data_IF_177426898540
#
_entry.id   IF_177426898540
#
_cell.length_a   1.000
_cell.length_b   1.000
_cell.length_c   1.000
_cell.angle_alpha   90.00
_cell.angle_beta   90.00
_cell.angle_gamma   90.00
#
_symmetry.space_group_name_H-M   'P 1'
#
loop_
_entity.id
_entity.type
_entity.pdbx_description
1 polymer ?
#
# COMPACT_ATOMS: atom_id res chain seq x y z
N UNK A 1 -0.26 27.48 13.83
CA UNK A 1 0.77 27.41 12.34
C UNK A 1 0.77 26.04 11.78
N UNK A 2 1.78 25.68 12.95
CA UNK A 2 2.92 24.17 12.53
C UNK A 2 2.24 22.97 12.71
N UNK A 3 1.01 23.01 13.32
CA UNK A 3 0.12 21.83 13.07
C UNK A 3 -0.62 21.33 11.80
N UNK A 4 -1.22 22.62 10.89
CA UNK A 4 -1.62 22.44 9.85
C UNK A 4 -1.11 21.81 8.57
N UNK A 5 0.36 22.63 8.97
CA UNK A 5 1.53 22.17 8.00
C UNK A 5 1.82 20.76 7.99
N UNK A 6 1.73 20.17 9.68
CA UNK A 6 2.39 18.83 9.34
C UNK A 6 1.16 17.70 8.78
N UNK A 7 -0.52 18.38 9.43
CA UNK A 7 -1.44 17.55 8.62
C UNK A 7 -1.31 18.40 6.98
N UNK A 8 -1.19 18.94 6.71
CA UNK A 8 -1.47 19.12 5.06
C UNK A 8 0.25 18.48 4.57
N UNK A 9 1.48 18.02 5.09
CA UNK A 9 2.08 17.07 4.67
C UNK A 9 1.80 15.46 4.48
N UNK A 10 1.55 15.33 5.88
CA UNK A 10 0.83 14.04 5.94
C UNK A 10 -0.36 13.79 4.78
N UNK A 11 -1.48 14.34 5.05
CA UNK A 11 -2.34 14.47 3.69
C UNK A 11 -1.95 14.13 2.10
N UNK A 12 -0.83 14.86 1.94
CA UNK A 12 0.08 14.60 0.63
C UNK A 12 0.52 13.09 0.38
N UNK A 13 1.50 12.76 1.35
CA UNK A 13 1.86 11.70 1.58
C UNK A 13 1.15 10.58 1.67
N UNK A 14 0.45 10.75 2.53
CA UNK A 14 -1.01 9.63 2.39
C UNK A 14 -1.32 9.20 1.13
N UNK A 15 -2.19 10.29 0.33
CA UNK A 15 -2.67 10.56 -1.23
C UNK A 15 -1.35 9.84 -2.53
N UNK A 16 -0.45 10.05 -1.75
CA UNK A 16 0.67 9.39 -2.87
C UNK A 16 0.63 8.23 -2.53
N UNK A 17 1.00 7.61 -1.39
CA UNK A 17 0.73 6.39 -0.85
C UNK A 17 -0.73 5.49 -1.29
N UNK A 18 -1.57 6.08 -0.79
CA UNK A 18 -2.82 5.84 -1.71
C UNK A 18 -3.03 5.26 -2.88
N UNK A 19 -2.43 6.11 -3.59
CA UNK A 19 -2.61 6.00 -5.44
C UNK A 19 -1.35 5.08 -5.85
N UNK A 20 -0.34 4.98 -5.12
CA UNK A 20 1.01 3.83 -5.10
C UNK A 20 0.48 2.34 -4.81
N UNK A 21 -0.68 2.75 -3.47
CA UNK A 21 -1.29 1.04 -3.38
C UNK A 21 -2.31 0.77 -4.36
N UNK A 22 -2.76 1.83 -4.88
CA UNK A 22 -3.88 1.72 -5.76
C UNK A 22 -3.44 0.71 -7.14
N UNK A 23 -2.21 1.31 -7.75
CA UNK A 23 -1.76 0.88 -8.57
C UNK A 23 -0.71 -0.11 -8.94
N UNK A 24 -0.48 -0.16 -7.18
CA UNK A 24 -0.22 -2.16 -7.20
C UNK A 24 -0.94 -2.76 -7.56
N UNK A 25 -2.07 -3.02 -6.76
CA UNK A 25 -3.20 -3.76 -7.01
C UNK A 25 -3.98 -3.88 -8.71
N UNK A 26 -4.12 -3.02 -9.46
CA UNK A 26 -4.33 -2.61 -10.58
C UNK A 26 -3.57 -3.15 -11.44
N UNK A 27 -2.16 -2.86 -11.58
CA UNK A 27 -1.06 -3.08 -12.49
C UNK A 27 -0.62 -4.88 -12.56
N UNK A 28 -0.66 -5.61 -13.55
CA UNK A 28 -0.43 -7.07 -13.63
C UNK A 28 1.02 -7.64 -13.45
N UNK A 29 1.62 -6.94 -12.71
CA UNK A 29 3.45 -6.65 -12.27
C UNK A 29 3.87 -7.22 -10.74
N UNK A 30 3.33 -7.98 -10.14
CA UNK A 30 3.88 -8.28 -8.79
C UNK A 30 4.87 -8.85 -9.34
N UNK A 31 4.59 -10.46 -10.22
CA UNK A 31 6.09 -11.20 -10.31
C UNK A 31 5.63 -11.70 -11.82
N UNK A 32 7.50 -11.12 -12.66
CA UNK A 32 7.39 -11.08 -13.61
C UNK A 32 8.28 -12.36 -14.35
N UNK A 33 7.94 -13.21 -15.72
CA UNK A 33 9.07 -13.55 -16.01
C UNK A 33 9.33 -13.32 -17.14
N UNK A 34 10.47 -13.19 -17.82
CA UNK A 34 10.84 -12.74 -19.01
C UNK A 34 12.07 -13.83 -19.35
N UNK A 35 11.85 -14.22 -20.60
CA UNK A 35 12.92 -15.04 -21.03
C UNK A 35 13.43 -14.63 -22.75
N UNK A 36 14.09 -13.90 -22.92
CA UNK A 36 14.52 -13.98 -24.46
C UNK A 36 15.03 -14.80 -24.96
N UNK A 37 14.30 -15.28 -25.89
CA UNK A 37 14.23 -16.25 -26.98
C UNK A 37 15.63 -15.86 -27.84
N UNK A 38 16.79 -17.49 -27.72
CA UNK A 38 18.09 -16.98 -27.87
C UNK A 38 18.16 -17.53 -29.42
N UNK A 39 17.96 -16.83 -30.70
CA UNK A 39 17.99 -17.24 -32.22
C UNK A 39 17.61 -15.67 -32.59
N UNK A 40 17.95 -16.28 -34.30
CA UNK A 40 17.25 -14.95 -35.38
C UNK A 40 16.00 -14.56 -35.60
N UNK A 41 15.11 -15.73 -34.92
CA UNK A 41 13.80 -15.53 -34.27
C UNK A 41 12.80 -15.81 -33.08
N UNK A 42 14.13 -15.39 -32.34
CA UNK A 42 13.36 -15.96 -31.17
C UNK A 42 12.56 -14.63 -30.37
N UNK A 43 11.25 -15.25 -30.42
CA UNK A 43 10.03 -14.64 -29.56
C UNK A 43 10.52 -14.80 -28.14
N UNK A 44 10.47 -13.49 -27.32
CA UNK A 44 10.81 -13.20 -26.00
C UNK A 44 9.25 -13.34 -25.38
N UNK A 45 9.56 -14.56 -24.63
CA UNK A 45 8.04 -14.71 -23.55
C UNK A 45 7.89 -14.28 -22.29
N UNK A 46 7.28 -13.48 -22.13
CA UNK A 46 6.42 -12.45 -20.85
C UNK A 46 5.41 -12.96 -20.51
N UNK A 47 5.65 -13.46 -18.77
CA UNK A 47 4.17 -14.03 -18.15
C UNK A 47 4.36 -12.82 -17.17
N UNK A 48 3.41 -12.44 -16.78
CA UNK A 48 2.99 -11.48 -15.80
C UNK A 48 1.58 -12.23 -14.68
N UNK A 49 2.32 -12.09 -13.68
CA UNK A 49 1.44 -11.97 -12.47
C UNK A 49 1.03 -11.17 -11.47
N UNK A 50 -0.26 -10.32 -11.73
CA UNK A 50 -0.73 -9.32 -10.97
C UNK A 50 -1.66 -10.52 -9.75
N UNK A 51 -2.57 -9.27 -8.81
CA UNK A 51 -3.13 -9.69 -7.76
C UNK A 51 -4.64 -10.47 -8.64
N UNK A 52 -5.28 -9.58 -9.85
CA UNK A 52 -6.08 -10.18 -9.94
C UNK A 52 -6.41 -10.96 -11.62
N UNK A 53 -5.17 -10.63 -12.07
CA UNK A 53 -5.01 -10.98 -13.19
C UNK A 53 -3.96 -10.98 -13.97
N UNK A 54 -4.16 -12.22 -14.83
CA UNK A 54 -2.35 -12.83 -15.70
C UNK A 54 -2.36 -12.76 -17.13
N UNK A 55 -1.18 -12.22 -17.34
CA UNK A 55 -1.06 -11.70 -18.79
C UNK A 55 0.30 -12.57 -19.37
N UNK A 56 0.16 -13.17 -20.49
CA UNK A 56 0.52 -13.91 -21.52
C UNK A 56 0.85 -13.38 -22.27
N UNK A 57 2.23 -12.67 -22.68
CA UNK A 57 2.39 -11.91 -24.08
C UNK A 57 2.48 -12.86 -25.22
N UNK A 58 2.66 -14.62 -25.47
CA UNK A 58 2.54 -15.56 -26.27
C UNK A 58 1.25 -15.67 -26.28
N UNK A 59 0.02 -15.53 -26.02
CA UNK A 59 -1.59 -15.83 -26.27
C UNK A 59 -2.01 -14.08 -26.71
N UNK A 60 -1.37 -12.58 -25.63
CA UNK A 60 -1.67 -11.78 -26.29
C UNK A 60 -2.26 -11.31 -25.63
N UNK A 61 -3.03 -12.58 -24.25
CA UNK A 61 -4.16 -12.07 -23.50
C UNK A 61 -4.02 -11.98 -22.20
N UNK A 62 -4.97 -11.21 -21.59
CA UNK A 62 -5.02 -11.09 -19.65
C UNK A 62 -6.20 -11.91 -19.38
N UNK A 63 -6.29 -13.20 -18.48
CA UNK A 63 -7.21 -13.49 -17.62
C UNK A 63 -7.52 -13.66 -16.39
N UNK A 64 -8.31 -13.73 -16.00
CA UNK A 64 -8.94 -13.42 -14.22
C UNK A 64 -7.26 -14.42 -13.68
N UNK A 65 -6.95 -14.14 -12.74
CA UNK A 65 -6.37 -15.34 -11.76
C UNK A 65 -6.50 -14.65 -10.02
N UNK A 66 -6.37 -15.89 -9.42
CA UNK A 66 -6.34 -17.10 -9.44
C UNK A 66 -7.84 -17.84 -9.92
N UNK A 67 -8.05 -18.03 -10.90
CA UNK A 67 -9.22 -18.87 -11.27
C UNK A 67 -9.58 -20.22 -10.95
N UNK A 68 -10.37 -21.02 -10.68
CA UNK A 68 -10.73 -22.09 -10.09
C UNK A 68 -9.94 -23.42 -9.99
N UNK A 69 -9.39 -23.36 -11.92
CA UNK A 69 -8.73 -24.35 -12.51
C UNK A 69 -7.01 -24.35 -12.16
N UNK A 70 -6.66 -22.97 -11.96
CA UNK A 70 -5.51 -22.82 -11.20
C UNK A 70 -5.19 -23.34 -9.81
N UNK A 71 -6.00 -23.69 -8.88
CA UNK A 71 -6.15 -24.00 -7.70
C UNK A 71 -6.79 -25.43 -7.64
N UNK A 72 -6.48 -26.08 -8.18
CA UNK A 72 -7.16 -27.54 -8.05
C UNK A 72 -5.69 -28.40 -7.51
N UNK A 73 -5.55 -29.45 -6.61
CA UNK A 73 -4.59 -30.25 -6.46
C UNK A 73 -3.91 -29.52 -5.61
N UNK A 74 -2.48 -29.60 -5.60
CA UNK A 74 -1.29 -29.51 -4.33
C UNK A 74 -1.49 -27.74 -4.66
N UNK A 75 -1.99 -27.05 -5.64
CA UNK A 75 -1.93 -25.74 -5.70
C UNK A 75 -3.57 -24.87 -5.08
N UNK A 76 -3.67 -25.17 -3.76
CA UNK A 76 -4.73 -24.76 -2.96
C UNK A 76 -3.93 -23.96 -2.13
N UNK A 77 -3.13 -24.43 -1.41
CA UNK A 77 -1.69 -23.49 -0.77
C UNK A 77 -1.44 -22.17 -1.31
N UNK A 78 -1.10 -22.34 -2.54
CA UNK A 78 -0.90 -21.15 -3.26
C UNK A 78 -2.17 -19.90 -3.16
N UNK A 79 -3.16 -20.97 -4.00
CA UNK A 79 -4.52 -19.67 -4.31
C UNK A 79 -4.69 -19.28 -3.06
N UNK A 80 -5.22 -20.20 -2.04
CA UNK A 80 -5.56 -19.42 -0.75
C UNK A 80 -4.63 -18.16 -0.02
N UNK A 81 -3.43 -18.27 -0.33
CA UNK A 81 -2.53 -17.38 0.18
C UNK A 81 -2.52 -15.68 -0.53
N UNK A 82 -2.69 -16.57 -2.34
CA UNK A 82 -3.00 -15.12 -3.20
C UNK A 82 -4.00 -14.55 -2.62
N UNK A 83 -5.15 -15.15 -2.64
CA UNK A 83 -6.39 -14.59 -2.31
C UNK A 83 -6.45 -13.65 -1.00
N UNK A 84 -5.76 -13.99 -0.03
CA UNK A 84 -5.13 -13.79 1.25
C UNK A 84 -4.59 -12.24 0.90
N UNK A 85 -2.82 -12.17 -0.24
CA UNK A 85 -2.67 -11.16 -0.47
C UNK A 85 -4.27 -9.91 -0.96
N UNK A 86 -4.60 -10.48 -2.20
CA UNK A 86 -5.60 -9.47 -2.68
C UNK A 86 -6.90 -8.21 -1.59
N UNK A 87 -7.29 -9.73 -0.42
CA UNK A 87 -7.68 -9.07 0.53
C UNK A 87 -6.99 -8.05 0.81
N UNK A 88 -5.85 -8.16 1.45
CA UNK A 88 -5.18 -7.47 2.74
C UNK A 88 -5.00 -6.21 1.95
N UNK A 89 -4.55 -6.47 0.80
CA UNK A 89 -4.31 -4.71 -0.29
C UNK A 89 -5.51 -4.11 -0.51
N UNK A 90 -6.87 -4.59 -0.63
CA UNK A 90 -8.01 -4.48 -1.04
C UNK A 90 -8.57 -3.32 0.32
N UNK A 91 -8.24 -3.91 1.22
CA UNK A 91 -8.73 -3.98 3.11
C UNK A 91 -7.46 -2.47 3.38
N UNK A 92 -6.26 -2.65 3.51
CA UNK A 92 -5.33 -1.01 2.72
C UNK A 92 -5.63 0.03 2.44
N UNK A 93 -6.46 -0.36 0.99
CA UNK A 93 -6.74 0.69 0.20
C UNK A 93 -7.89 1.37 1.36
N UNK A 94 -9.24 0.47 1.75
CA UNK A 94 -10.13 0.90 2.01
C UNK A 94 -9.78 1.77 3.63
N UNK A 95 -9.09 1.39 4.64
CA UNK A 95 -8.12 2.42 5.21
C UNK A 95 -7.86 3.95 5.11
N UNK A 96 -6.72 3.44 4.17
CA UNK A 96 -6.00 4.69 3.59
C UNK A 96 -6.79 5.60 3.03
N UNK A 97 -8.24 5.23 2.51
CA UNK A 97 -9.19 6.44 1.67
C UNK A 97 -10.12 6.91 3.53
N UNK A 98 -10.80 6.18 4.38
CA UNK A 98 -11.02 6.45 5.66
C UNK A 98 -9.85 7.23 6.10
N UNK A 99 -8.68 7.70 6.06
CA UNK A 99 -7.79 8.31 6.42
C UNK A 99 -7.52 9.24 5.60
N UNK A 100 -7.82 9.90 4.43
CA UNK A 100 -7.95 10.73 3.69
C UNK A 100 -8.92 11.29 4.36
N UNK A 101 -10.20 10.81 4.76
CA UNK A 101 -11.23 11.47 5.20
C UNK A 101 -11.27 12.12 6.72
N UNK A 102 -10.29 11.60 7.09
CA UNK A 102 -10.06 12.03 8.16
C UNK A 102 -9.35 13.25 8.39
N UNK A 103 -8.17 13.18 7.56
CA UNK A 103 -7.88 14.72 7.15
C UNK A 103 -8.69 15.46 6.80
N UNK A 104 -9.26 15.21 6.13
CA UNK A 104 -10.35 16.48 5.76
C UNK A 104 -11.28 16.96 6.88
N UNK A 105 -11.70 16.01 7.95
CA UNK A 105 -11.93 16.11 9.03
C UNK A 105 -10.90 17.47 10.12
N UNK A 106 -10.33 16.90 10.45
CA UNK A 106 -9.25 17.16 11.37
C UNK A 106 -8.39 19.01 10.18
N UNK A 107 -7.94 18.74 9.13
CA UNK A 107 -8.43 20.39 8.43
C UNK A 107 -9.48 21.51 8.63
N UNK A 108 -10.45 20.47 8.15
CA UNK A 108 -11.33 22.01 8.67
C UNK A 108 -12.23 22.22 9.80
N UNK A 109 -11.90 20.96 10.69
CA UNK A 109 -12.60 21.28 12.00
C UNK A 109 -11.84 22.24 12.71
N UNK A 110 -12.16 22.11 14.16
CA UNK A 110 -11.55 23.66 14.86
C UNK A 110 -10.59 22.89 15.91
N UNK A 111 -9.69 23.50 17.13
CA UNK A 111 -8.56 23.26 17.18
C UNK A 111 -8.59 21.88 17.89
N UNK A 112 -9.91 21.62 18.85
CA UNK A 112 -9.94 20.48 19.31
C UNK A 112 -9.94 19.42 18.82
N UNK A 113 -10.39 19.10 17.23
CA UNK A 113 -9.85 17.88 16.67
C UNK A 113 -8.64 17.73 15.95
N UNK A 114 -7.74 19.15 15.80
CA UNK A 114 -6.39 18.99 15.36
C UNK A 114 -5.31 18.40 16.54
N UNK A 115 -6.00 18.53 18.06
CA UNK A 115 -5.41 18.25 19.24
C UNK A 115 -5.14 16.92 19.68
N UNK A 116 -6.32 16.02 19.01
CA UNK A 116 -6.85 14.96 19.30
C UNK A 116 -6.63 14.22 18.11
N UNK A 117 -7.23 14.33 16.46
CA UNK A 117 -6.85 13.96 15.60
C UNK A 117 -6.08 12.63 15.60
N UNK A 118 -4.84 13.57 15.39
CA UNK A 118 -3.78 12.55 14.94
C UNK A 118 -3.30 10.75 16.19
N UNK A 119 -4.46 10.93 17.11
CA UNK A 119 -4.44 9.30 17.26
C UNK A 119 -4.97 8.51 16.75
N UNK A 120 -5.92 8.86 15.69
CA UNK A 120 -6.59 7.76 14.94
C UNK A 120 -6.31 7.94 13.73
N UNK A 121 -5.21 8.82 13.18
CA UNK A 121 -5.18 8.84 11.70
C UNK A 121 -3.92 8.26 11.55
N UNK A 122 -2.79 8.54 12.83
CA UNK A 122 -1.84 7.56 13.14
C UNK A 122 -1.86 5.87 13.10
N UNK A 123 -3.03 5.45 13.92
CA UNK A 123 -2.71 4.14 14.26
C UNK A 123 -3.87 3.47 12.82
N UNK A 124 -4.60 4.49 12.38
CA UNK A 124 -5.00 3.69 10.81
C UNK A 124 -3.89 3.59 9.58
N UNK A 125 -3.59 4.65 9.77
CA UNK A 125 -1.87 4.52 8.90
C UNK A 125 -1.05 3.22 9.17
N UNK A 126 -1.17 2.99 10.41
CA UNK A 126 0.12 2.01 11.04
C UNK A 126 -0.90 0.33 10.54
N UNK A 127 -2.06 0.31 10.71
CA UNK A 127 -2.37 -0.52 10.29
C UNK A 127 -2.63 -0.81 9.04
N UNK A 128 -3.05 0.14 8.20
CA UNK A 128 -2.84 0.00 6.76
C UNK A 128 -1.42 -0.30 5.98
N UNK A 129 -0.29 0.30 6.85
CA UNK A 129 1.38 0.14 6.76
C UNK A 129 1.55 -1.44 6.81
N UNK A 130 1.21 -1.77 7.71
CA UNK A 130 1.23 -3.25 8.31
C UNK A 130 0.50 -4.28 7.72
N UNK A 131 -0.83 -3.97 7.36
CA UNK A 131 -1.20 -5.09 6.18
C UNK A 131 -0.77 -4.97 4.69
N UNK A 132 -0.19 -4.12 3.96
CA UNK A 132 0.46 -3.66 2.87
C UNK A 132 1.85 -4.77 3.17
N UNK A 133 2.48 -4.77 4.25
CA UNK A 133 4.20 -5.12 4.54
C UNK A 133 3.81 -6.48 5.05
N UNK A 134 2.60 -7.03 5.43
CA UNK A 134 1.97 -8.35 5.14
C UNK A 134 1.74 -9.07 3.99
N UNK A 135 1.31 -8.11 3.21
CA UNK A 135 0.88 -8.91 1.57
C UNK A 135 2.54 -8.89 1.07
N UNK A 136 2.77 -7.93 1.13
CA UNK A 136 4.36 -8.01 0.37
C UNK A 136 5.01 -9.39 0.62
N UNK A 137 5.45 -9.49 2.00
CA UNK A 137 6.26 -10.32 3.03
C UNK A 137 5.22 -11.86 2.12
N UNK A 138 4.41 -11.78 2.27
CA UNK A 138 3.33 -12.81 1.33
C UNK A 138 4.03 -13.24 0.27
N UNK A 139 3.90 -12.31 -1.02
CA UNK A 139 4.40 -12.42 -2.12
C UNK A 139 5.76 -13.01 -2.19
N UNK A 140 6.23 -12.40 -1.22
CA UNK A 140 8.07 -12.88 -1.45
C UNK A 140 8.31 -14.31 -0.64
N UNK A 141 7.61 -14.34 -0.01
CA UNK A 141 7.40 -15.76 0.74
C UNK A 141 7.33 -17.05 -0.52
N UNK A 142 5.93 -16.59 -0.95
CA UNK A 142 5.90 -17.34 -2.57
C UNK A 142 6.58 -17.31 -3.71
N UNK A 143 7.37 -16.27 -3.51
CA UNK A 143 8.30 -16.41 -4.62
C UNK A 143 9.23 -17.25 -4.20
N UNK A 144 9.95 -17.23 -2.91
CA UNK A 144 10.75 -18.16 -2.76
C UNK A 144 10.69 -19.54 -2.49
N UNK A 145 9.50 -20.17 -1.92
CA UNK A 145 9.61 -21.47 -1.54
C UNK A 145 8.26 -21.93 -2.59
N UNK A 146 7.73 -21.30 -3.43
CA UNK A 146 6.70 -22.33 -4.60
C UNK A 146 7.71 -22.91 -5.86
N UNK A 147 7.57 -24.06 -6.04
CA UNK A 147 8.30 -24.59 -7.24
C UNK A 147 7.66 -24.12 -8.79
N UNK A 148 6.61 -23.20 -8.57
CA UNK A 148 6.13 -22.37 -9.65
C UNK A 148 7.08 -21.57 -10.14
N UNK A 149 8.16 -20.72 -9.33
CA UNK A 149 9.15 -19.39 -9.39
C UNK A 149 10.67 -20.05 -9.52
N UNK A 150 10.79 -21.10 -9.26
CA UNK A 150 12.53 -21.96 -9.55
C UNK A 150 12.98 -21.99 -10.87
N UNK A 151 12.10 -21.91 -11.95
CA UNK A 151 12.84 -21.48 -12.94
C UNK A 151 13.51 -20.32 -13.40
N UNK A 152 14.57 -19.85 -13.95
CA UNK A 152 15.24 -18.93 -13.71
C UNK A 152 14.41 -17.74 -15.48
N UNK A 153 14.34 -16.39 -14.57
CA UNK A 153 13.94 -15.83 -15.36
C UNK A 153 12.54 -15.32 -14.42
N UNK A 154 12.17 -15.77 -13.35
CA UNK A 154 11.30 -15.11 -12.52
C UNK A 154 11.75 -13.81 -11.56
N UNK A 155 11.22 -12.77 -11.47
CA UNK A 155 11.80 -11.90 -10.37
C UNK A 155 10.28 -11.01 -10.13
N UNK A 156 10.75 -10.33 -9.34
CA UNK A 156 9.60 -9.21 -8.28
C UNK A 156 9.67 -7.84 -9.16
N UNK A 157 8.71 -7.52 -9.54
CA UNK A 157 8.40 -6.22 -10.36
C UNK A 157 7.44 -5.46 -9.96
N UNK A 158 7.13 -4.10 -10.56
CA UNK A 158 6.96 -3.07 -10.19
C UNK A 158 5.83 -2.80 -9.02
N UNK A 159 4.64 -3.57 -9.60
CA UNK A 159 3.72 -3.59 -8.27
C UNK A 159 4.07 -3.72 -6.84
N UNK A 160 4.96 -4.73 -7.18
CA UNK A 160 5.92 -5.04 -5.56
C UNK A 160 6.28 -3.88 -5.12
N UNK A 161 7.57 -3.14 -5.96
CA UNK A 161 7.77 -1.95 -5.57
C UNK A 161 6.98 -1.13 -4.82
N UNK A 162 6.49 -0.70 -6.14
CA UNK A 162 5.11 0.35 -5.37
C UNK A 162 4.57 -0.12 -4.06
N UNK A 163 4.03 -1.12 -4.05
CA UNK A 163 3.45 -1.40 -2.56
C UNK A 163 4.84 -1.14 -1.62
N UNK A 164 5.46 -1.63 -1.46
CA UNK A 164 6.83 -1.48 -0.94
C UNK A 164 7.59 0.06 -0.30
N UNK A 165 7.05 0.95 -1.28
CA UNK A 165 7.08 2.35 -1.29
C UNK A 165 5.98 3.37 -0.66
N UNK A 166 4.75 2.33 -1.16
CA UNK A 166 3.77 3.02 -0.48
C UNK A 166 3.43 2.47 1.36
N UNK A 167 3.49 1.31 1.99
CA UNK A 167 3.47 1.16 3.24
C UNK A 167 4.69 1.46 4.32
N UNK A 168 5.96 2.11 3.29
CA UNK A 168 7.04 2.92 3.56
C UNK A 168 6.58 4.08 4.07
N UNK A 169 5.65 4.78 3.00
CA UNK A 169 5.28 5.91 3.49
C UNK A 169 4.38 5.82 4.57
N UNK A 170 3.27 5.36 4.53
CA UNK A 170 2.42 5.10 5.22
C UNK A 170 3.19 5.20 6.74
N UNK A 171 4.34 4.59 6.64
CA UNK A 171 4.27 4.01 8.09
C UNK A 171 5.12 5.42 8.82
N UNK A 172 6.21 5.87 7.96
CA UNK A 172 7.10 7.33 8.44
C UNK A 172 6.06 8.25 8.60
N UNK A 173 4.77 8.29 7.75
CA UNK A 173 3.53 9.52 7.92
C UNK A 173 3.12 9.49 9.99
N UNK A 174 2.91 8.12 9.79
CA UNK A 174 2.12 7.63 11.13
C UNK A 174 3.47 8.22 12.26
N UNK A 175 4.52 7.47 11.98
CA UNK A 175 5.88 8.28 12.98
C UNK A 175 6.05 10.23 12.93
N UNK A 176 5.48 10.15 11.95
CA UNK A 176 5.89 11.68 11.92
C UNK A 176 4.68 12.04 12.54
N UNK A 177 3.35 11.87 12.42
CA UNK A 177 2.40 12.59 12.95
C UNK A 177 2.46 12.42 14.78
N UNK A 178 3.24 11.10 15.02
CA UNK A 178 2.89 11.07 16.49
C UNK A 178 4.52 11.81 17.27
N UNK A 179 5.58 12.15 16.17
CA UNK A 179 6.58 12.62 16.56
C UNK A 179 6.16 14.21 17.11
N UNK A 180 5.51 14.90 15.71
CA UNK A 180 4.81 16.31 15.88
C UNK A 180 3.99 16.54 16.99
N UNK A 181 3.24 15.20 17.62
CA UNK A 181 2.14 15.69 18.28
C UNK A 181 2.83 15.30 19.95
N UNK A 182 3.86 14.55 19.66
CA UNK A 182 4.68 14.97 21.16
C UNK A 182 5.42 16.42 20.99
N UNK A 183 6.18 16.83 20.40
CA UNK A 183 7.24 17.38 20.34
C UNK A 183 6.40 19.27 20.34
N UNK A 184 5.36 19.12 19.45
CA UNK A 184 4.74 20.49 19.20
C UNK A 184 3.39 20.71 20.33
N UNK A 185 3.55 22.18 21.07
CA UNK A 185 2.67 22.44 22.00
C UNK A 185 1.48 22.46 21.63
N UNK A 186 0.35 22.33 22.24
CA UNK A 186 -1.05 22.52 22.36
C UNK A 186 -1.00 23.42 21.56
N UNK A 187 -2.06 23.67 20.75
CA UNK A 187 -2.42 25.18 19.72
C UNK A 187 -3.49 26.27 20.97
N UNK A 188 -3.59 25.69 22.26
CA UNK A 188 -4.91 26.23 22.78
C UNK A 188 -3.70 27.23 24.30
N UNK A 189 -2.53 27.26 24.69
CA UNK A 189 -1.32 28.03 24.93
C UNK A 189 -1.67 29.23 24.81
N UNK A 190 -2.03 29.94 23.64
CA UNK A 190 -1.88 31.19 23.53
C UNK A 190 -2.96 31.97 23.63
N UNK A 191 -4.22 31.74 23.79
CA UNK A 191 -5.45 32.41 24.14
C UNK A 191 -5.74 32.53 25.86
N UNK A 192 -5.10 33.48 26.51
CA UNK A 192 -5.75 34.13 27.40
C UNK A 192 -4.55 34.96 28.12
N UNK A 193 -4.09 36.21 27.61
CA UNK A 193 -4.68 37.86 27.71
C UNK A 193 -5.97 37.95 28.80
N UNK A 194 -6.52 37.54 30.13
CA UNK A 194 -7.70 38.53 30.79
C UNK A 194 -7.56 39.67 30.10
N UNK A 195 -8.51 40.73 29.07
CA UNK A 195 -8.85 41.66 29.21
C UNK A 195 -8.93 42.02 30.60
N UNK A 196 -7.81 42.99 30.86
CA UNK A 196 -8.25 43.50 32.44
C UNK A 196 -9.51 44.84 32.31
N UNK A 197 -10.29 43.80 33.42
CA UNK A 197 -11.43 44.90 33.88
C UNK A 197 -10.83 45.99 34.10
N UNK A 198 -11.03 47.11 33.53
CA UNK A 198 -10.74 49.27 33.98
C UNK A 198 -12.41 49.47 34.76
#
# INVERSE_FOLDING_TARGET
>A
MTRRIVYGIGLWLTLAATAMTIASIVQPRWLAYDVEGHGKHGKSVKVSYGLHTLCDSVTGTCRDFPQEEDCRGDSWSFCSRWRTVGFLMSFAVVIELAVLIGYAVVLLGGKQKRDQGWKMISGCLMVAGATSCASMAIVAFLFDHDDRFFPPGWRLDSSWILCTVSWSISILTACGLIGAAIVLPEEGDYELIPEGRM
#
